data_IF_631836051570
#
_entry.id   IF_631836051570
#
_cell.length_a   1.000
_cell.length_b   1.000
_cell.length_c   1.000
_cell.angle_alpha   90.00
_cell.angle_beta   90.00
_cell.angle_gamma   90.00
#
_symmetry.space_group_name_H-M   'P 1'
#
loop_
_entity.id
_entity.type
_entity.pdbx_description
1 polymer ?
#
# COMPACT_ATOMS: atom_id res chain seq x y z
N UNK A 1 -22.51 -8.87 -3.66
CA UNK A 1 -22.36 -9.71 -5.25
C UNK A 1 -21.14 -9.20 -5.30
N UNK A 2 -19.93 -10.07 -5.25
CA UNK A 2 -18.78 -9.91 -6.43
C UNK A 2 -19.00 -9.64 -7.80
N UNK A 3 -18.00 -8.78 -8.51
CA UNK A 3 -17.61 -7.68 -9.46
C UNK A 3 -18.03 -9.32 -10.54
N UNK A 4 -17.73 -10.22 -9.99
CA UNK A 4 -17.79 -11.84 -11.32
C UNK A 4 -19.26 -12.37 -11.19
N UNK A 5 -19.45 -12.19 -10.15
CA UNK A 5 -21.32 -12.80 -9.99
C UNK A 5 -21.86 -11.73 -10.74
N UNK A 6 -21.74 -10.61 -10.46
CA UNK A 6 -22.49 -9.34 -11.42
C UNK A 6 -22.46 -9.18 -12.49
N UNK A 7 -21.04 -9.95 -13.61
CA UNK A 7 -21.16 -10.20 -14.87
C UNK A 7 -21.94 -10.89 -14.97
N UNK A 8 -21.83 -12.15 -14.60
CA UNK A 8 -22.38 -13.18 -14.88
C UNK A 8 -23.65 -13.50 -14.57
N UNK A 9 -24.77 -12.45 -14.72
CA UNK A 9 -26.03 -12.18 -14.35
C UNK A 9 -26.39 -11.29 -15.81
N UNK A 10 -25.38 -11.05 -16.18
CA UNK A 10 -25.94 -10.07 -17.62
C UNK A 10 -26.34 -10.96 -18.58
N UNK A 11 -27.49 -11.44 -19.52
CA UNK A 11 -27.64 -12.04 -20.28
C UNK A 11 -27.82 -10.72 -21.61
N UNK A 12 -27.29 -10.99 -22.66
CA UNK A 12 -27.91 -10.86 -24.17
C UNK A 12 -28.63 -10.95 -24.74
N UNK A 13 -29.37 -12.08 -24.48
CA UNK A 13 -30.59 -12.39 -24.94
C UNK A 13 -31.54 -11.70 -24.40
N UNK A 14 -31.63 -11.45 -23.52
CA UNK A 14 -32.61 -10.57 -22.80
C UNK A 14 -32.63 -9.42 -23.54
N UNK A 15 -34.81 -9.31 -23.69
CA UNK A 15 -35.19 -8.15 -24.28
C UNK A 15 -34.59 -6.89 -23.61
N UNK A 16 -34.16 -6.30 -22.79
CA UNK A 16 -33.77 -5.46 -21.94
C UNK A 16 -32.32 -5.44 -22.62
N UNK A 17 -31.80 -3.48 -22.86
CA UNK A 17 -30.21 -3.28 -23.10
C UNK A 17 -29.43 -3.95 -22.33
N UNK A 18 -27.97 -4.12 -22.67
CA UNK A 18 -27.09 -4.76 -21.55
C UNK A 18 -26.44 -3.11 -20.66
N UNK A 19 -27.01 -1.93 -21.48
CA UNK A 19 -26.67 -1.09 -20.54
C UNK A 19 -27.50 -0.76 -19.19
N UNK A 20 -29.11 -1.08 -19.60
CA UNK A 20 -30.19 -1.35 -18.80
C UNK A 20 -29.82 -2.81 -17.34
N UNK A 21 -29.75 -3.10 -17.61
CA UNK A 21 -28.77 -4.75 -16.80
C UNK A 21 -27.95 -4.60 -16.50
N UNK A 22 -26.77 -3.68 -16.81
CA UNK A 22 -25.93 -3.00 -16.24
C UNK A 22 -26.09 -2.01 -15.15
N UNK A 23 -27.47 -1.00 -15.51
CA UNK A 23 -27.53 -0.04 -14.70
C UNK A 23 -28.18 -0.81 -12.82
N UNK A 24 -29.16 -1.81 -13.33
CA UNK A 24 -29.69 -2.66 -12.54
C UNK A 24 -28.93 -3.37 -11.58
N UNK A 25 -27.78 -3.99 -12.11
CA UNK A 25 -26.98 -4.41 -11.15
C UNK A 25 -25.83 -3.61 -10.68
N UNK A 26 -25.77 -2.58 -10.60
CA UNK A 26 -24.87 -1.52 -10.10
C UNK A 26 -23.32 -2.05 -10.29
N UNK A 27 -23.63 -2.11 -12.20
CA UNK A 27 -21.96 -2.47 -13.00
C UNK A 27 -21.70 -1.80 -13.92
N UNK A 28 -20.57 -0.70 -13.79
CA UNK A 28 -19.74 -0.06 -15.15
C UNK A 28 -19.88 -0.89 -16.10
N UNK A 29 -20.72 -0.21 -17.55
CA UNK A 29 -20.75 -0.78 -18.86
C UNK A 29 -18.82 -0.95 -18.86
N UNK A 30 -17.87 -0.77 -18.58
CA UNK A 30 -16.46 -1.19 -19.01
C UNK A 30 -16.13 -2.31 -18.34
N UNK A 31 -16.62 -2.43 -17.35
CA UNK A 31 -16.39 -3.78 -16.59
C UNK A 31 -17.46 -4.75 -17.49
N UNK A 32 -18.14 -4.63 -18.41
CA UNK A 32 -19.01 -6.00 -18.79
C UNK A 32 -17.98 -6.54 -19.99
N UNK A 33 -17.56 -5.31 -20.69
CA UNK A 33 -16.52 -5.68 -21.88
C UNK A 33 -15.40 -5.98 -21.42
N UNK A 34 -14.50 -5.52 -20.34
CA UNK A 34 -13.38 -5.95 -19.80
C UNK A 34 -12.61 -7.57 -19.92
N UNK A 35 -12.38 -7.89 -20.70
CA UNK A 35 -11.60 -9.67 -20.93
C UNK A 35 -9.85 -9.28 -20.14
N UNK A 36 -9.65 -9.94 -19.19
CA UNK A 36 -8.53 -10.05 -18.46
C UNK A 36 -7.92 -10.52 -19.45
N UNK A 37 -7.02 -9.74 -19.73
CA UNK A 37 -5.68 -10.19 -20.79
C UNK A 37 -4.42 -11.20 -20.00
N UNK A 38 -3.91 -12.81 -20.02
CA UNK A 38 -3.46 -13.17 -19.42
C UNK A 38 -2.05 -12.93 -20.07
N UNK A 39 -1.19 -13.53 -18.88
CA UNK A 39 0.33 -12.64 -18.69
C UNK A 39 0.99 -13.16 -20.04
N UNK A 40 1.67 -12.57 -20.92
CA UNK A 40 2.66 -12.91 -21.85
C UNK A 40 3.59 -13.95 -21.51
N UNK A 41 3.70 -15.18 -22.52
CA UNK A 41 4.94 -15.23 -22.29
C UNK A 41 6.48 -14.86 -21.67
N UNK A 42 7.05 -13.80 -22.66
CA UNK A 42 7.71 -12.91 -21.90
C UNK A 42 7.59 -12.49 -20.80
N UNK A 43 6.55 -12.29 -20.10
CA UNK A 43 6.42 -11.63 -18.59
C UNK A 43 6.50 -12.90 -18.08
N UNK A 44 6.26 -14.01 -18.20
CA UNK A 44 6.57 -15.20 -16.88
C UNK A 44 7.95 -15.64 -16.84
N UNK A 45 8.41 -15.65 -17.94
CA UNK A 45 9.93 -15.49 -18.01
C UNK A 45 10.89 -14.48 -17.66
N UNK A 46 10.21 -13.16 -17.62
CA UNK A 46 10.98 -11.79 -16.42
C UNK A 46 10.36 -12.28 -14.81
N UNK A 47 9.60 -12.93 -14.84
CA UNK A 47 8.52 -12.83 -13.48
C UNK A 47 9.75 -14.42 -12.95
N UNK A 48 10.28 -15.05 -13.22
CA UNK A 48 10.90 -16.78 -13.07
C UNK A 48 12.58 -16.01 -12.82
N UNK A 49 13.04 -15.07 -14.28
CA UNK A 49 14.12 -14.50 -13.76
C UNK A 49 14.39 -13.15 -12.65
N UNK A 50 13.39 -12.76 -11.88
CA UNK A 50 13.14 -11.94 -10.94
C UNK A 50 13.51 -12.83 -9.87
N UNK A 51 12.48 -13.73 -10.06
CA UNK A 51 12.75 -14.78 -8.60
C UNK A 51 13.88 -15.41 -8.20
N UNK A 52 14.02 -16.05 -9.49
CA UNK A 52 15.85 -16.62 -9.38
C UNK A 52 17.08 -15.11 -8.25
N UNK A 53 16.61 -14.53 -9.31
CA UNK A 53 18.01 -13.14 -9.02
C UNK A 53 17.59 -12.25 -7.43
N UNK A 54 16.25 -12.51 -7.04
CA UNK A 54 16.12 -11.52 -5.49
C UNK A 54 16.06 -12.69 -4.44
N UNK A 55 16.09 -14.44 -5.08
CA UNK A 55 16.76 -15.44 -3.85
C UNK A 55 18.04 -15.34 -3.85
N UNK A 56 18.81 -14.91 -4.70
CA UNK A 56 20.73 -14.80 -4.93
C UNK A 56 20.56 -13.53 -4.15
N UNK A 57 19.87 -12.29 -4.58
CA UNK A 57 20.06 -11.15 -3.52
C UNK A 57 19.02 -10.29 -3.53
N UNK A 58 18.29 -10.66 -2.28
CA UNK A 58 17.34 -9.83 -1.62
C UNK A 58 17.56 -7.96 -1.39
N UNK A 59 18.93 -7.77 -1.39
CA UNK A 59 18.95 -6.45 -1.58
C UNK A 59 18.73 -5.93 -2.59
N UNK A 60 18.93 -6.24 -3.62
CA UNK A 60 18.47 -5.78 -5.31
C UNK A 60 16.66 -5.01 -5.53
N UNK A 61 16.91 -3.64 -5.70
CA UNK A 61 15.94 -3.50 -5.78
C UNK A 61 15.58 -3.03 -7.21
N UNK A 62 14.45 -2.81 -7.72
CA UNK A 62 13.92 -2.95 -9.44
C UNK A 62 15.05 -1.73 -10.34
N UNK A 63 15.87 -1.34 -10.05
CA UNK A 63 16.72 -0.74 -10.43
C UNK A 63 18.00 -1.31 -10.77
N UNK A 64 18.43 -2.01 -9.94
CA UNK A 64 19.32 -2.78 -9.89
C UNK A 64 19.17 -4.17 -10.93
N UNK A 65 17.65 -4.26 -10.50
CA UNK A 65 17.20 -5.70 -11.26
C UNK A 65 17.16 -5.18 -12.75
N UNK A 66 16.28 -4.25 -13.06
CA UNK A 66 16.34 -3.93 -14.84
C UNK A 66 17.66 -4.18 -15.15
N UNK A 67 18.83 -3.59 -14.66
CA UNK A 67 20.21 -3.81 -14.90
C UNK A 67 20.45 -4.95 -15.41
N UNK A 68 20.26 -6.18 -13.99
CA UNK A 68 20.34 -7.72 -14.40
C UNK A 68 19.53 -8.08 -15.63
N UNK A 69 18.59 -8.04 -16.01
CA UNK A 69 17.57 -8.48 -16.68
C UNK A 69 18.24 -7.76 -18.20
N UNK A 70 18.49 -6.55 -18.11
CA UNK A 70 19.56 -6.18 -19.17
C UNK A 70 20.79 -6.84 -19.93
N UNK A 71 21.80 -6.98 -19.45
CA UNK A 71 22.64 -7.87 -18.39
C UNK A 71 22.74 -9.18 -19.41
N UNK A 72 21.06 -9.92 -18.90
CA UNK A 72 21.00 -10.92 -19.54
C UNK A 72 20.46 -10.87 -20.98
N UNK A 73 20.35 -9.72 -21.83
CA UNK A 73 19.66 -9.55 -23.37
C UNK A 73 18.47 -9.09 -23.20
N UNK A 74 17.72 -8.73 -22.19
CA UNK A 74 16.67 -8.16 -22.52
C UNK A 74 16.82 -6.95 -22.56
N UNK A 75 15.61 -5.95 -23.64
CA UNK A 75 15.39 -5.06 -23.50
C UNK A 75 14.33 -5.06 -22.76
N UNK A 76 13.69 -4.18 -21.12
CA UNK A 76 13.23 -3.73 -20.37
C UNK A 76 13.27 -2.50 -19.76
N UNK A 77 12.10 -1.58 -19.68
CA UNK A 77 12.02 -0.85 -18.64
C UNK A 77 11.92 -1.44 -17.28
N UNK A 78 12.04 0.31 -16.46
CA UNK A 78 12.26 -0.01 -15.46
C UNK A 78 10.84 0.35 -14.76
N UNK A 79 9.90 0.66 -15.28
CA UNK A 79 8.38 0.77 -15.32
C UNK A 79 8.13 -0.59 -15.31
N UNK A 80 8.22 -1.33 -15.82
CA UNK A 80 7.57 -2.94 -16.34
C UNK A 80 8.59 -3.70 -15.21
N UNK A 81 9.27 -3.53 -14.84
CA UNK A 81 10.12 -4.14 -13.81
C UNK A 81 9.66 -3.92 -12.63
N UNK A 82 9.21 -2.83 -12.08
CA UNK A 82 8.67 -2.27 -10.80
C UNK A 82 7.26 -3.06 -11.07
N UNK A 83 6.37 -2.71 -12.03
CA UNK A 83 5.23 -3.27 -11.97
C UNK A 83 5.28 -5.27 -11.49
N UNK A 84 6.13 -5.77 -12.22
CA UNK A 84 6.43 -7.10 -12.18
C UNK A 84 6.80 -7.17 -10.77
N UNK A 85 7.25 -6.74 -10.12
CA UNK A 85 8.17 -6.66 -8.89
C UNK A 85 6.87 -6.68 -7.41
N UNK A 86 5.98 -5.84 -7.89
CA UNK A 86 5.12 -5.31 -7.15
C UNK A 86 3.67 -6.59 -7.09
N UNK A 87 3.50 -7.21 -8.46
CA UNK A 87 2.62 -7.86 -8.59
C UNK A 87 2.72 -9.31 -7.93
N UNK A 88 4.20 -9.71 -7.65
CA UNK A 88 4.99 -10.83 -7.13
C UNK A 88 5.45 -10.64 -5.72
N UNK A 89 5.12 -8.74 -5.72
CA UNK A 89 5.11 -9.41 -3.61
C UNK A 89 7.06 -8.84 -3.33
N UNK A 90 7.94 -8.56 -4.85
CA UNK A 90 9.29 -8.89 -4.36
C UNK A 90 9.50 -6.56 -4.01
N UNK A 91 10.31 -6.75 -2.68
CA UNK A 91 10.75 -5.89 -2.61
C UNK A 91 12.55 -5.92 -2.10
N UNK A 92 12.77 -4.65 -2.32
CA UNK A 92 14.09 -4.48 -1.68
C UNK A 92 15.02 -4.49 -0.20
N UNK A 93 14.92 -5.84 0.75
CA UNK A 93 15.55 -5.81 1.59
C UNK A 93 16.81 -5.33 1.90
N UNK A 94 16.64 -4.22 2.62
CA UNK A 94 18.22 -3.15 3.05
C UNK A 94 17.86 -2.84 4.58
N UNK A 95 18.75 -2.74 5.91
CA UNK A 95 18.79 -2.18 6.93
C UNK A 95 17.82 -0.99 6.42
N UNK A 96 17.42 -0.20 7.46
CA UNK A 96 16.56 0.96 7.78
C UNK A 96 17.52 1.25 8.39
N UNK A 97 17.99 3.12 8.31
CA UNK A 97 18.34 3.84 9.28
C UNK A 97 17.51 3.54 10.85
N UNK A 98 17.89 2.90 11.65
CA UNK A 98 17.86 2.70 12.99
C UNK A 98 17.20 4.16 13.83
N UNK A 99 16.36 4.77 13.28
CA UNK A 99 16.16 6.19 13.99
C UNK A 99 15.66 5.94 15.43
N UNK A 100 15.55 4.68 16.37
CA UNK A 100 15.45 4.62 17.29
C UNK A 100 16.93 4.69 18.31
N UNK A 101 17.71 4.14 17.39
CA UNK A 101 19.03 4.76 18.10
C UNK A 101 19.53 6.01 18.11
N UNK A 102 20.24 6.68 19.29
CA UNK A 102 20.69 8.16 18.81
C UNK A 102 22.08 8.18 18.22
N UNK A 103 22.79 8.60 17.50
CA UNK A 103 23.58 8.89 16.59
C UNK A 103 24.56 9.78 18.12
N UNK A 104 25.90 9.32 18.14
CA UNK A 104 27.01 9.68 18.52
C UNK A 104 27.13 11.35 18.69
N UNK A 105 27.09 11.64 20.16
CA UNK A 105 26.49 13.08 20.54
C UNK A 105 25.25 13.70 20.64
N UNK A 106 23.89 12.47 20.09
CA UNK A 106 22.82 12.67 20.42
C UNK A 106 22.64 13.14 22.13
N UNK A 107 22.18 13.71 22.56
CA UNK A 107 21.33 13.90 23.90
C UNK A 107 20.52 13.29 24.37
N UNK A 108 19.95 12.08 24.96
CA UNK A 108 18.62 11.57 25.24
C UNK A 108 18.12 12.49 26.71
N UNK A 109 16.85 12.70 25.97
CA UNK A 109 16.03 13.68 26.31
C UNK A 109 14.84 12.55 27.17
N UNK A 110 14.90 13.19 28.44
CA UNK A 110 13.79 12.02 29.18
C UNK A 110 12.76 12.45 29.09
N UNK A 111 11.65 11.29 29.02
CA UNK A 111 10.06 11.61 28.68
C UNK A 111 9.67 12.34 29.93
N UNK A 112 9.44 13.56 29.75
CA UNK A 112 8.77 14.56 30.95
C UNK A 112 7.73 14.23 31.32
N UNK A 113 6.64 13.59 30.09
CA UNK A 113 5.26 13.25 30.36
C UNK A 113 5.37 11.87 31.26
N UNK A 114 6.44 11.01 31.13
CA UNK A 114 6.10 9.52 31.77
C UNK A 114 5.60 9.83 33.37
N UNK A 115 5.80 10.82 34.25
CA UNK A 115 5.15 10.57 35.63
C UNK A 115 4.23 11.66 35.93
N UNK A 116 3.65 12.51 34.63
CA UNK A 116 2.71 13.78 34.92
C UNK A 116 1.16 13.18 34.64
N UNK A 117 0.37 13.05 35.38
CA UNK A 117 -1.06 12.95 35.18
C UNK A 117 -1.56 14.21 34.73
N UNK A 118 -2.14 13.59 33.36
CA UNK A 118 -3.09 14.55 32.60
C UNK A 118 -4.78 14.45 32.88
N UNK A 119 -5.01 15.87 33.91
CA UNK A 119 -6.32 15.84 34.37
C UNK A 119 -6.71 16.86 33.91
N UNK A 120 -6.88 17.51 33.19
CA UNK A 120 -7.49 18.61 32.18
C UNK A 120 -7.14 18.44 30.81
N UNK A 121 -8.07 19.03 30.13
CA UNK A 121 -8.20 19.56 28.53
C UNK A 121 -7.02 20.60 28.25
N UNK A 122 -6.07 20.39 27.57
CA UNK A 122 -5.11 21.87 27.41
C UNK A 122 -4.11 21.70 28.53
N UNK A 123 -3.91 20.54 29.01
CA UNK A 123 -2.70 20.63 29.71
C UNK A 123 -1.56 19.66 29.18
N UNK A 124 -1.62 19.45 27.84
CA UNK A 124 -0.50 19.01 27.00
C UNK A 124 -0.70 18.57 25.39
N UNK A 125 0.17 19.29 24.84
CA UNK A 125 0.01 19.67 23.61
C UNK A 125 1.12 18.98 22.88
N UNK A 126 0.95 17.64 21.93
CA UNK A 126 1.62 17.10 20.89
C UNK A 126 1.63 17.66 19.33
N UNK A 127 2.68 18.64 18.95
CA UNK A 127 2.76 18.86 17.07
C UNK A 127 3.53 17.38 16.48
N UNK A 128 2.44 16.98 15.64
CA UNK A 128 3.67 16.43 14.52
C UNK A 128 3.16 16.80 12.99
N UNK A 129 4.61 16.78 12.80
CA UNK A 129 4.84 17.67 11.13
C UNK A 129 3.83 16.95 9.75
N UNK A 130 2.79 15.66 10.46
CA UNK A 130 2.44 15.45 9.60
C UNK A 130 0.39 15.99 10.09
N UNK A 131 0.13 16.68 9.09
CA UNK A 131 -1.40 17.39 9.17
C UNK A 131 -2.90 16.94 9.30
N UNK A 132 -2.36 16.64 10.78
CA UNK A 132 -3.31 15.61 11.66
C UNK A 132 -3.88 16.77 13.09
N UNK A 133 -4.64 17.38 13.39
CA UNK A 133 -5.19 18.04 14.56
C UNK A 133 -6.04 17.39 15.30
N UNK A 134 -5.44 16.56 15.88
CA UNK A 134 -5.97 15.61 17.14
C UNK A 134 -6.26 16.22 18.76
N UNK A 135 -7.04 15.97 19.31
CA UNK A 135 -8.10 17.00 20.52
C UNK A 135 -7.58 15.01 21.60
N UNK A 136 -6.73 15.45 22.46
CA UNK A 136 -6.62 14.60 23.61
C UNK A 136 -7.48 14.55 24.38
N UNK A 137 -8.40 13.62 24.79
CA UNK A 137 -8.82 13.38 25.55
C UNK A 137 -8.63 12.50 26.81
N UNK A 138 -8.87 12.31 28.29
CA UNK A 138 -8.30 11.64 29.48
C UNK A 138 -10.00 11.48 30.48
N UNK A 139 -9.76 10.44 30.46
CA UNK A 139 -10.72 10.15 31.51
C UNK A 139 -9.92 9.76 32.98
N UNK A 140 -9.28 10.11 32.86
CA UNK A 140 -8.03 10.04 33.94
C UNK A 140 -7.28 8.28 33.97
N UNK A 141 -7.14 7.48 33.69
CA UNK A 141 -7.00 6.31 33.02
C UNK A 141 -6.30 6.02 31.58
N UNK A 142 -7.56 6.26 30.68
CA UNK A 142 -5.77 6.13 29.38
C UNK A 142 -6.72 7.46 28.16
N UNK A 143 -5.36 7.83 27.73
CA UNK A 143 -5.38 8.84 27.00
C UNK A 143 -5.86 8.54 25.12
N UNK A 144 -7.14 9.10 25.23
CA UNK A 144 -8.11 8.95 23.89
C UNK A 144 -7.68 9.92 22.67
N UNK A 145 -7.06 9.60 21.48
CA UNK A 145 -6.84 10.54 20.51
C UNK A 145 -8.21 10.40 19.89
N UNK A 146 -8.09 11.40 19.82
CA UNK A 146 -10.19 12.27 19.09
C UNK A 146 -9.39 13.27 17.20
N UNK A 147 -10.08 12.38 16.45
CA UNK A 147 -10.11 13.42 15.24
C UNK A 147 -10.97 14.62 15.02
N UNK A 148 -10.97 15.08 14.33
CA UNK A 148 -11.45 16.56 14.35
C UNK A 148 -12.63 16.35 14.73
N UNK A 149 -13.29 14.94 14.91
CA UNK A 149 -15.55 15.53 14.72
C UNK A 149 -15.52 14.42 15.92
N UNK A 150 -14.16 14.77 17.36
CA UNK A 150 -14.70 14.10 18.86
C UNK A 150 -14.87 12.59 18.34
N UNK A 151 -14.41 11.60 17.38
CA UNK A 151 -14.43 10.26 17.69
C UNK A 151 -13.76 9.42 17.56
N UNK A 152 -13.70 8.85 18.71
CA UNK A 152 -12.63 7.70 19.27
C UNK A 152 -11.45 7.17 17.94
N UNK A 153 -10.11 7.21 17.94
CA UNK A 153 -9.20 6.67 16.78
C UNK A 153 -8.70 5.77 17.18
#
# INVERSE_FOLDING_TARGET
MSLIQRRALVDPAHPASIRQQCQWLSLPRSSYYYQPCPASADELLLMRLLDEQHLLTPQYGYRKMTLFLRDKGHVVNHKRVLRLMQMMGLEAIYPRPNTSQPAEGHTIYPYLLRQLSIVRVHQVWATAQAALRYHLCTDGRRLYVLDGDHRLV
#
